data_IF_764694878283
#
_entry.id   IF_764694878283
#
_cell.length_a   1.000
_cell.length_b   1.000
_cell.length_c   1.000
_cell.angle_alpha   90.00
_cell.angle_beta   90.00
_cell.angle_gamma   90.00
#
_symmetry.space_group_name_H-M   'P 1'
#
loop_
_entity.id
_entity.type
_entity.pdbx_description
1 polymer ?
#
# COMPACT_ATOMS: atom_id res chain seq x y z
N UNK A 1 2.23 1.73 -40.44
CA UNK A 1 1.28 0.69 -40.76
C UNK A 1 -0.11 1.42 -41.44
N UNK A 2 -0.70 2.15 -42.64
CA UNK A 2 -1.30 2.01 -42.65
C UNK A 2 -2.35 1.17 -43.32
N UNK A 3 -3.72 1.12 -43.71
CA UNK A 3 -4.42 0.13 -44.06
C UNK A 3 -5.21 -1.17 -43.46
N UNK A 4 -5.89 -1.06 -42.62
CA UNK A 4 -7.00 -2.04 -42.87
C UNK A 4 -7.80 -1.58 -41.41
N UNK A 5 -9.03 -0.25 -41.85
CA UNK A 5 -10.37 -0.13 -41.50
C UNK A 5 -11.45 0.18 -42.36
N UNK A 6 -11.98 -0.85 -42.63
CA UNK A 6 -13.00 -1.16 -43.83
C UNK A 6 -13.86 -1.79 -43.63
N UNK A 7 -14.84 -2.23 -42.98
CA UNK A 7 -16.02 -2.96 -43.27
C UNK A 7 -16.45 -3.27 -41.41
N UNK A 8 -17.65 -2.67 -41.20
CA UNK A 8 -18.79 -3.45 -40.26
C UNK A 8 -19.61 -2.30 -39.95
N UNK A 9 -20.92 -2.39 -40.64
CA UNK A 9 -22.48 -1.60 -40.05
C UNK A 9 -23.04 -2.94 -39.36
N UNK A 10 -22.89 -3.01 -38.50
CA UNK A 10 -24.47 -3.52 -38.10
C UNK A 10 -24.10 -3.85 -36.41
N UNK A 11 -25.51 -2.92 -35.81
CA UNK A 11 -25.77 -3.17 -34.41
C UNK A 11 -25.73 -4.00 -33.41
N UNK A 12 -26.27 -5.56 -34.09
CA UNK A 12 -26.37 -6.91 -33.92
C UNK A 12 -24.78 -7.44 -33.57
N UNK A 13 -23.88 -7.33 -33.60
CA UNK A 13 -22.77 -8.03 -33.26
C UNK A 13 -22.16 -7.50 -31.99
N UNK A 14 -22.99 -6.41 -31.66
CA UNK A 14 -22.35 -6.05 -29.91
C UNK A 14 -22.58 -6.86 -28.75
N UNK A 15 -23.82 -7.71 -29.04
CA UNK A 15 -24.76 -8.67 -27.62
C UNK A 15 -23.58 -10.20 -27.84
N UNK A 16 -22.53 -10.64 -28.78
CA UNK A 16 -21.94 -11.76 -28.61
C UNK A 16 -20.97 -11.83 -27.63
N UNK A 17 -20.31 -10.67 -26.85
CA UNK A 17 -19.11 -10.80 -26.83
C UNK A 17 -19.02 -10.42 -25.21
N UNK A 18 -20.12 -11.03 -24.04
CA UNK A 18 -19.87 -10.26 -22.49
C UNK A 18 -19.13 -11.36 -21.88
N UNK A 19 -17.98 -12.07 -22.61
CA UNK A 19 -16.67 -13.06 -22.08
C UNK A 19 -15.53 -12.26 -22.51
N UNK A 20 -15.33 -12.24 -23.36
CA UNK A 20 -14.01 -11.77 -23.92
C UNK A 20 -13.45 -10.05 -23.46
N UNK A 21 -14.67 -9.16 -23.07
CA UNK A 21 -14.72 -8.04 -22.94
C UNK A 21 -14.23 -7.87 -21.01
N UNK A 22 -14.31 -8.78 -20.28
CA UNK A 22 -13.48 -8.47 -19.56
C UNK A 22 -12.12 -9.11 -19.19
N UNK A 23 -11.47 -9.55 -20.32
CA UNK A 23 -10.50 -10.06 -20.49
C UNK A 23 -9.61 -8.85 -21.41
N UNK A 24 -10.36 -7.87 -22.03
CA UNK A 24 -9.66 -6.87 -23.20
C UNK A 24 -9.34 -5.81 -22.21
N UNK A 25 -10.63 -5.36 -20.94
CA UNK A 25 -10.16 -4.83 -19.77
C UNK A 25 -9.16 -4.78 -19.13
N UNK A 26 -8.46 -6.13 -19.13
CA UNK A 26 -7.20 -6.56 -18.64
C UNK A 26 -5.79 -6.21 -19.42
N UNK A 27 -6.41 -6.22 -20.75
CA UNK A 27 -5.12 -6.47 -21.80
C UNK A 27 -4.63 -5.22 -21.91
N UNK A 28 -5.60 -4.29 -22.39
CA UNK A 28 -4.96 -2.80 -23.43
C UNK A 28 -4.74 -1.44 -21.67
N UNK A 29 -4.54 -2.45 -20.77
CA UNK A 29 -3.54 -1.68 -19.52
C UNK A 29 -2.43 -1.82 -18.99
N UNK A 30 -1.51 -2.66 -20.19
CA UNK A 30 -0.34 -3.27 -20.79
C UNK A 30 0.50 -2.93 -21.68
N UNK A 31 -0.07 -1.54 -21.96
CA UNK A 31 0.80 -0.91 -23.15
C UNK A 31 1.40 0.38 -22.64
N UNK A 32 1.77 0.36 -21.19
CA UNK A 32 2.44 1.44 -20.64
C UNK A 32 2.97 0.16 -19.92
N UNK A 33 4.19 -0.24 -20.25
CA UNK A 33 5.46 -0.86 -19.83
C UNK A 33 6.66 -0.05 -20.06
N UNK A 34 7.06 0.57 -19.01
CA UNK A 34 8.57 0.16 -18.21
C UNK A 34 8.96 -1.06 -18.41
N UNK A 35 10.15 -1.95 -18.78
CA UNK A 35 10.27 -3.09 -18.43
C UNK A 35 11.00 -3.38 -17.26
N UNK A 36 10.40 -4.25 -16.44
CA UNK A 36 11.11 -5.19 -15.74
C UNK A 36 10.72 -6.45 -15.64
N UNK A 37 11.30 -7.50 -16.61
CA UNK A 37 11.51 -8.94 -16.24
C UNK A 37 12.28 -9.06 -15.64
N UNK A 38 12.23 -9.81 -14.58
CA UNK A 38 13.67 -10.90 -13.82
C UNK A 38 12.42 -11.13 -13.05
N UNK A 39 12.51 -13.02 -13.27
CA UNK A 39 11.90 -13.75 -11.92
C UNK A 39 13.02 -15.08 -12.17
N UNK A 40 13.40 -15.46 -10.65
CA UNK A 40 13.90 -16.72 -10.36
C UNK A 40 14.87 -16.12 -9.25
N UNK A 41 14.96 -17.21 -8.28
CA UNK A 41 13.55 -18.49 -7.56
C UNK A 41 13.67 -18.07 -6.03
N UNK A 42 12.54 -18.17 -5.43
CA UNK A 42 12.62 -17.74 -3.73
C UNK A 42 12.39 -19.44 -3.20
N UNK A 43 13.40 -19.66 -2.63
CA UNK A 43 13.37 -21.04 -1.83
C UNK A 43 12.73 -21.30 -0.43
N UNK A 44 11.85 -22.13 -0.93
CA UNK A 44 11.03 -22.92 0.36
C UNK A 44 11.28 -23.19 1.10
N UNK A 45 11.93 -22.66 2.77
CA UNK A 45 11.79 -24.01 3.54
C UNK A 45 10.67 -23.88 4.51
N UNK A 46 10.35 -24.89 4.31
CA UNK A 46 9.30 -25.17 5.55
C UNK A 46 9.74 -25.10 6.71
N UNK A 47 9.10 -24.74 7.82
CA UNK A 47 9.40 -25.13 9.23
C UNK A 47 8.01 -25.72 9.73
N UNK A 48 7.56 -26.77 9.82
CA UNK A 48 6.47 -27.23 10.77
C UNK A 48 6.63 -27.49 12.05
N UNK A 49 5.73 -27.16 12.27
CA UNK A 49 5.24 -27.31 13.93
C UNK A 49 3.74 -27.32 14.22
N UNK A 50 3.76 -28.61 14.53
CA UNK A 50 2.22 -29.06 14.99
C UNK A 50 2.21 -28.47 16.15
N UNK A 51 1.19 -27.91 16.52
CA UNK A 51 1.05 -28.03 18.05
C UNK A 51 -0.99 -27.84 17.84
N UNK A 52 -1.54 -28.65 18.67
CA UNK A 52 -2.77 -29.52 19.00
C UNK A 52 -3.92 -28.59 19.61
N UNK A 53 -4.86 -28.12 19.68
CA UNK A 53 -6.14 -27.55 20.27
C UNK A 53 -6.14 -28.70 21.75
N UNK A 54 -6.55 -28.51 22.83
CA UNK A 54 -7.91 -28.97 23.48
C UNK A 54 -9.00 -27.87 24.06
N UNK A 55 -10.23 -28.50 23.89
CA UNK A 55 -11.17 -28.01 24.77
C UNK A 55 -11.29 -28.09 26.19
N UNK A 56 -11.80 -27.26 26.78
CA UNK A 56 -12.48 -27.68 27.85
C UNK A 56 -12.71 -26.50 29.16
N UNK A 57 -14.09 -26.27 29.37
CA UNK A 57 -14.59 -26.35 30.65
C UNK A 57 -14.14 -25.03 31.47
N UNK A 58 -15.53 -24.30 31.74
CA UNK A 58 -15.55 -23.32 32.99
C UNK A 58 -15.05 -23.47 34.22
N UNK A 59 -14.19 -22.62 35.13
CA UNK A 59 -14.67 -22.39 36.61
C UNK A 59 -14.77 -20.87 37.32
N UNK A 60 -16.30 -20.81 37.67
CA UNK A 60 -16.40 -19.99 38.38
C UNK A 60 -15.30 -19.80 39.68
N UNK A 61 -14.89 -18.49 40.05
CA UNK A 61 -14.39 -18.13 41.44
C UNK A 61 -14.64 -16.53 41.71
N UNK A 62 -15.84 -16.71 42.57
CA UNK A 62 -16.43 -15.48 43.27
C UNK A 62 -15.25 -14.83 44.64
N UNK A 63 -15.57 -13.50 44.94
CA UNK A 63 -14.91 -12.75 45.77
C UNK A 63 -13.97 -11.95 45.92
N UNK A 64 -13.91 -10.49 46.23
CA UNK A 64 -14.78 -9.59 47.18
C UNK A 64 -13.86 -8.59 47.17
N UNK A 65 -14.29 -7.29 47.31
CA UNK A 65 -13.68 -6.08 47.14
C UNK A 65 -14.22 -5.00 47.05
N UNK A 66 -15.09 -4.33 47.75
CA UNK A 66 -16.06 -3.15 48.59
C UNK A 66 -14.92 -1.88 48.67
N UNK A 67 -15.08 -1.13 48.05
CA UNK A 67 -14.87 0.47 48.28
C UNK A 67 -15.71 1.83 47.66
N UNK A 68 -16.40 2.45 48.15
CA UNK A 68 -17.50 3.34 48.07
C UNK A 68 -17.01 5.03 47.55
N UNK A 69 -17.37 5.36 46.49
CA UNK A 69 -17.79 6.83 45.97
C UNK A 69 -16.66 8.01 46.33
N UNK A 70 -17.01 9.27 45.52
CA UNK A 70 -18.39 9.66 44.29
C UNK A 70 -18.57 10.12 43.65
N UNK A 71 -19.40 10.75 43.17
CA UNK A 71 -20.02 11.11 41.99
C UNK A 71 -19.20 12.20 41.06
N UNK A 72 -19.07 12.56 39.95
CA UNK A 72 -19.62 13.65 39.40
C UNK A 72 -19.73 12.97 37.52
N UNK A 73 -21.16 13.68 36.78
CA UNK A 73 -21.31 13.68 35.38
C UNK A 73 -20.56 13.51 34.37
N UNK A 74 -21.66 12.02 34.11
CA UNK A 74 -21.70 12.23 32.47
C UNK A 74 -23.03 12.35 31.80
N UNK A 75 -23.12 13.38 31.18
CA UNK A 75 -24.26 13.47 29.74
C UNK A 75 -24.13 12.88 28.84
N UNK A 76 -25.09 11.66 28.87
CA UNK A 76 -25.06 10.73 27.78
C UNK A 76 -26.91 11.01 27.58
N UNK A 77 -26.60 11.57 25.90
CA UNK A 77 -27.77 11.44 25.28
C UNK A 77 -28.06 9.99 24.33
N UNK A 78 -28.88 9.52 24.91
CA UNK A 78 -29.55 8.35 24.15
C UNK A 78 -30.91 8.15 23.94
N UNK A 79 -31.07 8.35 22.73
CA UNK A 79 -32.75 8.10 22.58
C UNK A 79 -33.09 6.66 22.59
N UNK A 80 -33.47 6.15 23.07
CA UNK A 80 -34.54 4.81 22.91
C UNK A 80 -35.78 4.47 22.69
N UNK A 81 -35.91 3.97 21.45
CA UNK A 81 -37.32 3.41 20.64
C UNK A 81 -38.51 3.06 22.11
N UNK A 82 -39.50 3.00 22.18
CA UNK A 82 -39.86 2.45 22.76
C UNK A 82 -41.44 2.18 22.75
N UNK A 83 -41.97 0.80 22.54
CA UNK A 83 -42.98 -0.04 21.76
C UNK A 83 -43.44 0.69 23.23
N UNK A 84 -44.97 1.12 22.47
CA UNK A 84 -46.30 1.15 23.89
C UNK A 84 -47.16 0.51 23.10
N UNK A 85 -47.27 -1.00 23.46
CA UNK A 85 -48.67 -1.72 23.98
C UNK A 85 -49.71 -0.57 24.57
N UNK A 86 -51.00 -0.78 23.79
CA UNK A 86 -52.21 -0.36 24.56
C UNK A 86 -53.71 -1.20 24.72
N UNK A 87 -53.72 -1.78 26.41
CA UNK A 87 -54.47 -2.41 26.35
C UNK A 87 -56.20 -1.58 27.25
N UNK A 88 -56.85 -1.64 27.49
CA UNK A 88 -58.17 -0.83 27.30
C UNK A 88 -58.46 -0.39 28.43
N UNK A 89 -59.02 1.08 28.53
CA UNK A 89 -60.04 1.35 29.44
C UNK A 89 -60.96 2.11 29.34
N UNK A 90 -62.36 1.22 29.78
CA UNK A 90 -63.53 1.62 29.62
C UNK A 90 -64.04 2.87 30.90
N UNK A 91 -64.78 4.08 30.27
CA UNK A 91 -65.65 4.65 30.89
C UNK A 91 -66.96 4.53 30.33
N UNK A 92 -67.69 4.47 31.05
CA UNK A 92 -69.28 4.90 31.03
C UNK A 92 -69.85 5.77 30.69
N UNK A 93 -70.46 5.91 30.02
CA UNK A 93 -71.59 7.50 29.72
C UNK A 93 -72.80 6.45 28.81
N UNK A 94 -74.28 6.51 29.65
CA UNK A 94 -75.04 6.16 28.81
C UNK A 94 -76.13 7.19 27.89
N UNK A 95 -76.49 6.61 26.68
CA UNK A 95 -77.63 6.54 25.72
C UNK A 95 -77.70 8.24 25.55
N UNK A 96 -77.31 8.35 24.39
CA UNK A 96 -78.46 9.01 23.79
C UNK A 96 -78.68 8.51 22.15
N UNK A 97 -79.66 7.65 21.53
CA UNK A 97 -79.72 7.27 20.63
C UNK A 97 -80.60 8.41 19.92
N UNK A 98 -80.04 8.67 18.57
CA UNK A 98 -80.09 9.41 17.20
C UNK A 98 -80.00 8.49 16.09
N UNK A 99 -81.20 7.96 15.63
CA UNK A 99 -81.39 6.85 14.69
C UNK A 99 -80.99 8.11 13.28
N UNK A 100 -80.20 7.79 12.65
CA UNK A 100 -79.42 8.22 11.63
C UNK A 100 -79.65 7.32 10.54
N UNK A 101 -80.89 7.88 9.59
CA UNK A 101 -81.43 6.12 8.77
C UNK A 101 -79.90 5.64 7.90
N UNK A 102 -79.87 4.43 7.72
CA UNK A 102 -79.59 3.79 6.83
C UNK A 102 -79.57 4.55 5.28
N UNK A 103 -79.05 5.62 5.16
CA UNK A 103 -78.53 5.43 3.53
C UNK A 103 -77.48 5.31 3.20
N UNK A 104 -77.76 3.64 2.20
CA UNK A 104 -76.50 3.06 1.75
C UNK A 104 -76.06 4.57 0.93
N UNK A 105 -74.85 5.12 1.23
CA UNK A 105 -74.10 5.84 0.77
C UNK A 105 -73.60 4.73 -0.97
N UNK A 106 -73.99 4.83 -1.81
CA UNK A 106 -73.21 4.41 -3.40
C UNK A 106 -72.55 4.34 -2.55
N UNK A 107 -71.65 2.93 -3.22
CA UNK A 107 -69.63 2.53 -3.05
C UNK A 107 -69.02 3.68 -4.40
N UNK A 108 -69.06 4.46 -3.91
CA UNK A 108 -68.24 5.44 -5.10
C UNK A 108 -67.28 4.20 -5.52
N UNK A 109 -67.10 3.54 -6.87
CA UNK A 109 -66.69 3.11 -7.69
C UNK A 109 -64.92 3.96 -7.58
N UNK A 110 -64.09 3.42 -6.73
CA UNK A 110 -62.77 3.80 -6.82
C UNK A 110 -62.22 3.56 -8.09
N UNK A 111 -62.32 4.68 -8.88
CA UNK A 111 -61.75 4.74 -10.10
C UNK A 111 -60.34 4.17 -10.31
N UNK A 112 -60.40 3.23 -10.81
CA UNK A 112 -59.18 2.34 -11.00
C UNK A 112 -58.43 3.43 -11.45
N UNK A 113 -57.09 3.34 -11.34
CA UNK A 113 -56.26 4.64 -11.59
C UNK A 113 -55.79 3.71 -12.80
N UNK A 114 -55.82 3.98 -13.93
CA UNK A 114 -54.89 3.25 -14.80
C UNK A 114 -53.94 3.47 -15.21
N UNK A 115 -52.59 2.39 -15.46
CA UNK A 115 -51.16 2.54 -15.77
C UNK A 115 -51.13 3.16 -16.76
N UNK A 116 -50.08 4.68 -16.61
CA UNK A 116 -49.42 5.54 -17.42
C UNK A 116 -48.39 4.49 -18.42
N UNK A 117 -48.97 4.89 -19.11
CA UNK A 117 -47.25 3.93 -20.51
C UNK A 117 -46.30 4.35 -20.57
N UNK A 118 -45.32 3.08 -20.22
CA UNK A 118 -43.73 3.52 -20.05
C UNK A 118 -43.13 4.69 -20.71
N UNK A 119 -42.66 5.14 -20.19
CA UNK A 119 -41.52 6.32 -20.77
C UNK A 119 -40.85 5.65 -22.37
N UNK A 120 -40.46 4.97 -21.86
CA UNK A 120 -39.78 4.27 -23.19
C UNK A 120 -40.49 4.29 -24.56
N UNK A 121 -42.12 4.87 -24.78
CA UNK A 121 -42.64 4.33 -25.78
C UNK A 121 -42.51 6.20 -26.51
N UNK A 122 -42.21 6.95 -25.55
CA UNK A 122 -42.22 8.51 -26.18
C UNK A 122 -41.04 8.76 -26.37
N UNK A 123 -39.93 7.68 -26.45
CA UNK A 123 -38.22 8.27 -26.54
C UNK A 123 -37.72 8.39 -27.62
N UNK A 124 -36.97 9.45 -28.39
CA UNK A 124 -37.10 9.42 -29.37
C UNK A 124 -35.45 8.82 -29.84
N UNK A 125 -34.95 8.04 -30.82
CA UNK A 125 -33.32 7.01 -31.31
C UNK A 125 -32.24 7.78 -31.02
N UNK A 126 -32.47 9.01 -31.12
CA UNK A 126 -31.41 9.61 -31.64
C UNK A 126 -31.45 10.70 -30.48
N UNK A 127 -31.82 10.74 -29.02
CA UNK A 127 -31.66 11.21 -27.40
C UNK A 127 -30.64 11.32 -26.89
N UNK A 128 -30.41 12.31 -25.91
CA UNK A 128 -29.31 12.15 -25.23
C UNK A 128 -29.68 11.56 -24.44
N UNK A 129 -28.80 10.16 -24.20
CA UNK A 129 -29.05 9.53 -23.10
C UNK A 129 -28.32 9.77 -21.70
N UNK A 130 -27.28 10.80 -21.45
CA UNK A 130 -27.07 11.31 -20.30
C UNK A 130 -28.63 12.14 -19.43
N UNK A 131 -28.79 12.51 -20.40
CA UNK A 131 -30.56 13.18 -19.46
C UNK A 131 -30.91 12.31 -19.09
N UNK A 132 -31.04 11.15 -19.91
CA UNK A 132 -32.09 10.21 -19.08
C UNK A 132 -31.86 9.85 -17.86
N UNK A 133 -30.51 9.39 -17.79
CA UNK A 133 -29.65 8.47 -16.61
C UNK A 133 -28.46 9.34 -16.40
N UNK A 134 -28.46 9.97 -15.33
CA UNK A 134 -27.51 11.48 -15.57
C UNK A 134 -26.64 10.97 -14.41
N UNK A 135 -27.26 10.07 -13.00
CA UNK A 135 -26.59 9.68 -11.61
C UNK A 135 -26.93 7.87 -11.21
N UNK A 136 -26.25 7.35 -10.75
CA UNK A 136 -25.84 6.25 -10.21
C UNK A 136 -27.44 6.19 -9.72
N UNK A 137 -28.29 4.87 -10.30
CA UNK A 137 -29.98 4.71 -9.85
C UNK A 137 -30.27 2.99 -9.80
N UNK A 138 -31.17 2.72 -9.65
CA UNK A 138 -31.30 1.30 -9.72
C UNK A 138 -32.30 1.38 -10.70
N UNK A 139 -32.32 -0.05 -11.42
CA UNK A 139 -32.82 -0.04 -12.75
C UNK A 139 -34.26 0.29 -12.57
N UNK A 140 -34.76 1.02 -13.82
CA UNK A 140 -35.82 1.18 -14.21
C UNK A 140 -36.54 0.86 -15.23
N UNK A 141 -37.23 -0.16 -15.35
CA UNK A 141 -37.49 -0.41 -16.69
C UNK A 141 -38.20 -0.08 -17.35
N UNK A 142 -39.65 0.86 -16.79
CA UNK A 142 -39.74 1.93 -17.65
C UNK A 142 -39.33 3.43 -18.34
N UNK A 143 -37.65 3.17 -18.24
CA UNK A 143 -36.63 4.30 -18.50
C UNK A 143 -36.09 4.09 -19.49
N UNK A 144 -35.62 2.39 -19.56
CA UNK A 144 -34.65 2.16 -19.98
C UNK A 144 -35.36 1.54 -21.71
N UNK A 145 -34.64 1.86 -22.55
CA UNK A 145 -35.53 1.91 -24.22
C UNK A 145 -34.96 0.63 -24.56
N UNK A 146 -34.21 -0.53 -24.03
CA UNK A 146 -33.85 -1.73 -24.36
C UNK A 146 -34.41 -3.05 -23.68
N UNK A 147 -34.63 -3.99 -24.82
CA UNK A 147 -35.37 -5.35 -24.36
C UNK A 147 -34.93 -6.08 -24.04
N UNK A 148 -34.24 -5.99 -22.45
CA UNK A 148 -33.18 -6.45 -21.73
C UNK A 148 -33.85 -7.55 -21.08
N UNK A 149 -33.69 -9.11 -21.30
CA UNK A 149 -34.03 -10.07 -20.40
C UNK A 149 -33.12 -10.42 -19.81
N UNK A 150 -33.64 -11.05 -18.62
CA UNK A 150 -32.38 -11.87 -17.30
C UNK A 150 -33.01 -12.96 -16.86
N UNK A 151 -32.10 -14.06 -16.08
CA UNK A 151 -32.57 -14.90 -15.57
C UNK A 151 -32.61 -16.18 -16.03
N UNK A 152 -32.41 -17.42 -15.22
CA UNK A 152 -32.79 -18.76 -15.97
C UNK A 152 -33.71 -19.01 -16.66
N UNK A 153 -33.60 -19.47 -17.71
CA UNK A 153 -35.02 -19.62 -18.02
C UNK A 153 -35.42 -21.38 -17.92
N UNK A 154 -36.97 -21.43 -17.58
CA UNK A 154 -37.50 -22.83 -17.55
C UNK A 154 -37.19 -23.81 -19.04
N UNK A 155 -37.11 -24.88 -18.76
CA UNK A 155 -36.88 -25.84 -19.97
C UNK A 155 -37.62 -25.68 -20.98
N UNK A 156 -37.12 -25.11 -22.25
CA UNK A 156 -38.05 -25.03 -23.64
C UNK A 156 -38.41 -23.27 -23.04
N UNK A 157 -38.04 -22.58 -22.52
CA UNK A 157 -38.44 -21.58 -22.19
C UNK A 157 -37.50 -20.04 -22.74
N UNK A 158 -38.23 -19.00 -22.25
CA UNK A 158 -37.09 -17.45 -22.72
C UNK A 158 -36.82 -17.28 -21.19
N UNK A 159 -35.95 -16.60 -20.74
CA UNK A 159 -35.58 -15.49 -19.92
C UNK A 159 -36.60 -14.35 -19.33
N UNK A 160 -36.55 -14.08 -18.73
CA UNK A 160 -37.40 -13.36 -17.90
C UNK A 160 -37.84 -11.96 -18.58
N UNK A 161 -38.61 -10.86 -18.70
CA UNK A 161 -38.12 -9.89 -19.42
C UNK A 161 -38.01 -8.70 -18.30
N UNK A 162 -37.86 -7.63 -18.51
CA UNK A 162 -37.54 -6.60 -17.64
C UNK A 162 -38.32 -6.13 -16.58
N UNK A 163 -39.44 -6.19 -16.58
CA UNK A 163 -40.47 -5.99 -16.35
C UNK A 163 -40.55 -6.37 -14.73
N UNK A 164 -40.56 -5.65 -13.59
CA UNK A 164 -40.47 -6.76 -12.52
C UNK A 164 -39.27 -7.45 -12.43
N UNK A 165 -38.77 -7.53 -12.89
CA UNK A 165 -37.29 -8.42 -12.36
C UNK A 165 -36.54 -8.05 -11.24
N UNK A 166 -36.30 -8.61 -10.53
CA UNK A 166 -35.26 -8.44 -9.52
C UNK A 166 -34.19 -8.56 -9.56
N UNK A 167 -33.85 -9.51 -10.54
CA UNK A 167 -32.10 -10.00 -11.05
C UNK A 167 -31.77 -8.20 -11.69
N UNK A 168 -32.35 -8.31 -12.58
CA UNK A 168 -31.95 -6.79 -12.89
C UNK A 168 -31.74 -5.29 -11.93
N UNK A 169 -32.52 -5.30 -11.01
CA UNK A 169 -32.41 -4.36 -9.74
C UNK A 169 -31.00 -4.68 -8.75
N UNK A 170 -30.56 -5.62 -8.58
CA UNK A 170 -29.73 -5.88 -8.05
C UNK A 170 -28.37 -5.76 -8.40
N UNK A 171 -28.06 -6.17 -10.07
CA UNK A 171 -27.00 -5.38 -10.60
C UNK A 171 -26.25 -3.71 -10.55
N UNK A 172 -25.54 -3.48 -9.97
CA UNK A 172 -25.07 -2.63 -10.11
C UNK A 172 -24.73 -2.00 -11.60
N UNK A 173 -25.89 -1.13 -12.26
CA UNK A 173 -26.07 -1.18 -13.14
C UNK A 173 -24.65 0.38 -13.87
N UNK A 174 -23.98 0.43 -14.93
CA UNK A 174 -23.06 1.74 -15.39
C UNK A 174 -24.16 2.73 -16.40
N UNK A 175 -25.45 2.52 -16.60
CA UNK A 175 -25.96 3.31 -17.66
C UNK A 175 -25.80 5.03 -17.72
N UNK A 176 -25.44 5.44 -16.27
CA UNK A 176 -25.24 7.10 -16.24
C UNK A 176 -23.42 6.90 -16.58
N UNK A 177 -22.65 5.96 -16.44
CA UNK A 177 -21.51 6.00 -17.23
C UNK A 177 -20.97 5.60 -18.10
N UNK A 178 -21.77 5.91 -19.43
CA UNK A 178 -21.78 5.66 -20.72
C UNK A 178 -20.35 6.25 -21.51
N UNK A 179 -19.87 5.86 -22.58
CA UNK A 179 -18.58 6.39 -22.97
C UNK A 179 -18.90 7.85 -23.45
N UNK A 180 -19.95 8.63 -24.11
CA UNK A 180 -20.49 9.72 -24.42
C UNK A 180 -20.54 11.05 -23.22
N UNK A 181 -21.16 10.19 -22.08
CA UNK A 181 -21.14 11.13 -20.58
C UNK A 181 -19.65 11.28 -20.13
N UNK A 182 -19.28 10.31 -20.17
CA UNK A 182 -18.19 10.23 -19.64
C UNK A 182 -16.84 11.09 -20.58
N UNK A 183 -17.11 11.23 -21.78
CA UNK A 183 -16.28 12.45 -22.37
C UNK A 183 -17.17 13.85 -22.01
N UNK A 184 -18.47 14.07 -21.63
CA UNK A 184 -18.26 15.13 -21.66
C UNK A 184 -18.20 15.62 -20.27
N UNK A 185 -18.50 14.49 -19.28
CA UNK A 185 -17.80 14.98 -17.81
C UNK A 185 -16.70 15.32 -17.71
N UNK A 186 -15.56 14.70 -18.28
CA UNK A 186 -13.82 15.03 -18.62
C UNK A 186 -14.01 15.83 -19.17
N UNK A 187 -14.53 16.64 -19.81
CA UNK A 187 -14.37 18.09 -20.51
C UNK A 187 -14.73 19.18 -19.91
N UNK A 188 -15.79 19.11 -19.34
CA UNK A 188 -16.49 19.97 -17.97
C UNK A 188 -15.27 19.86 -16.73
N UNK A 189 -14.83 18.55 -16.29
CA UNK A 189 -13.45 18.63 -15.47
C UNK A 189 -12.34 19.06 -15.35
N UNK A 190 -11.74 19.46 -17.20
CA UNK A 190 -10.36 20.08 -17.41
C UNK A 190 -9.97 21.09 -16.83
N UNK A 191 -11.31 22.03 -16.43
CA UNK A 191 -10.72 23.30 -15.95
C UNK A 191 -10.09 23.11 -14.80
N UNK A 192 -10.60 22.13 -13.88
CA UNK A 192 -9.90 21.73 -12.37
C UNK A 192 -8.77 21.19 -12.28
N UNK A 193 -8.11 20.60 -13.53
CA UNK A 193 -6.93 20.13 -14.01
C UNK A 193 -5.53 20.77 -14.21
N UNK A 194 -4.45 20.74 -13.45
CA UNK A 194 -3.36 21.52 -13.89
C UNK A 194 -2.39 20.34 -14.53
N UNK A 195 -1.45 21.40 -15.43
CA UNK A 195 -0.47 20.69 -16.48
C UNK A 195 0.80 19.98 -15.15
N UNK A 196 0.98 18.70 -15.66
CA UNK A 196 1.80 18.22 -14.87
C UNK A 196 3.35 18.83 -16.00
N UNK A 197 4.52 19.06 -15.01
CA UNK A 197 5.67 19.54 -15.06
C UNK A 197 6.46 18.82 -16.07
N UNK A 198 6.96 19.60 -17.16
CA UNK A 198 7.44 18.87 -18.42
C UNK A 198 8.80 18.64 -17.94
N UNK A 199 9.42 19.42 -17.21
CA UNK A 199 10.79 18.87 -16.55
C UNK A 199 10.99 17.98 -16.29
N UNK A 200 9.83 17.27 -15.66
CA UNK A 200 10.10 15.92 -15.02
C UNK A 200 9.18 14.59 -15.48
N UNK A 201 9.99 14.62 -16.67
CA UNK A 201 9.53 13.23 -17.57
C UNK A 201 10.03 11.94 -17.06
N UNK A 202 11.26 12.28 -16.51
CA UNK A 202 11.64 10.73 -15.39
C UNK A 202 11.67 10.76 -14.11
N UNK A 203 11.73 9.46 -13.61
CA UNK A 203 11.92 9.49 -12.02
C UNK A 203 13.42 9.71 -11.91
N UNK A 204 14.20 9.77 -12.58
CA UNK A 204 15.57 10.09 -12.04
C UNK A 204 15.17 11.64 -11.45
N UNK A 205 15.19 12.57 -12.56
CA UNK A 205 15.09 13.96 -12.35
C UNK A 205 14.12 14.19 -11.24
N UNK A 206 12.86 13.82 -11.02
CA UNK A 206 12.24 13.88 -9.94
C UNK A 206 13.00 13.35 -8.49
N UNK A 207 13.56 12.20 -8.42
CA UNK A 207 14.86 11.98 -7.38
C UNK A 207 15.52 13.20 -6.63
N UNK A 208 16.16 13.46 -8.20
CA UNK A 208 17.32 14.70 -8.09
C UNK A 208 16.70 15.81 -6.92
N UNK A 209 15.44 15.98 -7.79
CA UNK A 209 14.75 17.81 -7.47
C UNK A 209 13.85 17.52 -5.96
N UNK A 210 13.06 16.05 -5.95
CA UNK A 210 12.80 16.08 -4.76
C UNK A 210 12.61 14.39 -3.88
N UNK A 211 13.54 14.43 -2.97
CA UNK A 211 14.65 13.70 -2.62
C UNK A 211 13.89 13.03 -1.31
N UNK A 212 12.57 13.60 -0.86
CA UNK A 212 11.56 12.74 -0.07
C UNK A 212 10.47 12.84 -0.04
N UNK A 213 10.23 11.26 -0.48
CA UNK A 213 8.97 10.60 -0.72
C UNK A 213 7.96 10.74 0.19
N UNK A 214 6.57 11.10 0.37
CA UNK A 214 6.02 10.72 1.58
C UNK A 214 4.75 10.15 0.92
N UNK A 215 4.55 9.08 1.56
CA UNK A 215 3.43 7.99 1.68
C UNK A 215 2.69 8.02 2.34
N UNK A 216 0.99 8.10 2.29
CA UNK A 216 -0.37 8.45 2.67
C UNK A 216 -1.30 7.31 2.21
N UNK A 217 -2.12 6.77 2.85
CA UNK A 217 -3.17 5.72 2.37
C UNK A 217 -3.99 6.55 2.87
N UNK A 218 -5.77 6.58 2.01
CA UNK A 218 -7.10 6.94 1.78
C UNK A 218 -7.67 5.41 1.83
N UNK A 219 -8.98 5.36 2.65
CA UNK A 219 -9.62 4.28 2.26
C UNK A 219 -10.65 4.70 2.51
N UNK A 220 -11.91 4.24 1.07
CA UNK A 220 -12.69 4.77 1.09
C UNK A 220 -13.81 3.34 0.94
N UNK A 221 -14.58 3.36 1.67
CA UNK A 221 -15.89 2.06 2.26
C UNK A 221 -17.37 2.29 2.28
N UNK A 222 -18.49 1.72 2.24
CA UNK A 222 -19.48 1.99 2.07
C UNK A 222 -20.25 1.72 3.69
N UNK A 223 -20.63 2.89 3.60
CA UNK A 223 -20.92 2.95 5.67
C UNK A 223 -21.51 4.33 6.12
N UNK A 224 -21.57 4.73 7.34
CA UNK A 224 -22.32 5.72 7.88
C UNK A 224 -20.89 6.80 8.55
N UNK A 225 -19.60 5.72 8.93
CA UNK A 225 -18.67 5.88 9.10
C UNK A 225 -17.41 6.25 8.01
N UNK A 226 -16.55 7.42 8.05
CA UNK A 226 -16.00 7.76 7.25
C UNK A 226 -14.32 7.45 7.80
N UNK A 227 -14.44 7.17 9.30
CA UNK A 227 -13.58 7.18 9.90
C UNK A 227 -12.52 5.58 9.42
N UNK A 228 -11.25 5.99 9.51
CA UNK A 228 -10.47 4.48 9.34
C UNK A 228 -9.44 5.22 10.40
N UNK A 229 -8.74 4.03 11.20
CA UNK A 229 -7.47 4.49 12.01
C UNK A 229 -6.06 4.31 10.69
N UNK A 230 -5.90 3.57 9.87
CA UNK A 230 -5.14 3.61 9.63
C UNK A 230 -4.45 4.43 8.78
N UNK A 231 -5.13 5.56 7.84
CA UNK A 231 -5.27 6.40 7.59
C UNK A 231 -4.46 7.94 8.00
N UNK A 232 -4.04 7.56 9.21
CA UNK A 232 -3.48 8.21 9.91
C UNK A 232 -1.97 8.26 9.99
N UNK A 233 -1.29 6.78 9.43
CA UNK A 233 0.09 6.25 9.14
C UNK A 233 0.67 7.37 7.92
N UNK A 234 1.57 7.88 7.85
CA UNK A 234 2.59 8.31 7.13
C UNK A 234 4.19 7.46 7.17
N UNK A 235 4.57 7.19 5.92
CA UNK A 235 5.94 6.85 5.82
C UNK A 235 6.62 7.66 4.88
N UNK A 236 7.87 7.99 5.41
CA UNK A 236 8.70 8.92 4.75
C UNK A 236 9.86 8.51 4.44
N UNK A 237 10.38 8.24 2.90
CA UNK A 237 12.00 7.63 2.43
C UNK A 237 12.49 8.81 2.01
N UNK A 238 13.70 8.35 2.37
CA UNK A 238 14.61 9.55 1.33
C UNK A 238 15.77 8.65 1.73
N UNK A 239 16.82 8.72 0.55
CA UNK A 239 17.57 7.83 -0.29
C UNK A 239 19.24 8.69 0.77
N UNK A 240 20.00 8.42 1.32
CA UNK A 240 20.94 8.86 2.09
C UNK A 240 21.97 9.61 1.46
N UNK A 241 22.02 9.56 -0.17
CA UNK A 241 23.14 10.06 -1.45
C UNK A 241 23.01 10.95 -1.45
N UNK A 242 21.44 11.74 -1.05
CA UNK A 242 21.17 12.63 -1.44
C UNK A 242 20.78 13.95 0.01
N UNK A 243 21.44 13.40 0.84
CA UNK A 243 21.37 14.15 2.24
C UNK A 243 22.88 14.70 2.07
N UNK A 244 23.38 15.53 2.31
CA UNK A 244 24.62 16.48 2.71
C UNK A 244 25.50 15.53 4.13
N UNK A 245 25.35 14.87 4.18
CA UNK A 245 26.53 13.99 5.26
C UNK A 245 27.76 13.46 4.83
N UNK A 246 28.30 13.25 5.62
CA UNK A 246 30.12 12.92 5.30
C UNK A 246 30.19 11.69 6.09
N UNK A 247 31.31 11.21 6.13
CA UNK A 247 31.42 9.61 6.38
C UNK A 247 31.27 9.07 8.06
N UNK A 248 31.43 10.09 8.91
CA UNK A 248 30.73 9.93 10.19
C UNK A 248 29.67 10.13 10.15
N UNK A 249 29.39 10.96 10.02
CA UNK A 249 27.93 11.47 9.86
C UNK A 249 26.48 10.37 9.32
N UNK A 250 27.34 10.02 8.11
CA UNK A 250 26.34 8.86 7.36
C UNK A 250 26.35 7.60 8.34
N UNK A 251 27.74 6.99 8.96
CA UNK A 251 27.66 5.99 10.08
C UNK A 251 27.18 5.89 11.05
N UNK A 252 27.24 7.42 11.81
CA UNK A 252 26.30 7.52 12.82
C UNK A 252 25.26 7.37 12.62
N UNK A 253 24.47 7.82 11.66
CA UNK A 253 23.01 7.69 11.00
C UNK A 253 22.05 6.74 11.04
N UNK A 254 23.39 5.96 10.12
CA UNK A 254 23.09 4.65 10.00
C UNK A 254 22.42 3.60 11.83
N UNK A 255 23.49 3.75 12.36
CA UNK A 255 23.96 3.40 14.00
C UNK A 255 22.08 3.63 14.42
N UNK A 256 22.09 4.93 14.45
CA UNK A 256 21.05 5.38 15.20
C UNK A 256 19.33 4.41 14.49
N UNK A 257 19.66 4.94 13.42
CA UNK A 257 18.25 4.90 12.69
C UNK A 257 17.82 2.84 12.93
N UNK A 258 19.26 2.24 12.53
CA UNK A 258 19.01 0.83 12.59
C UNK A 258 18.51 0.05 11.95
N UNK A 259 17.56 -0.77 12.20
CA UNK A 259 16.79 -1.75 10.95
C UNK A 259 15.94 -1.00 10.29
N UNK A 260 15.65 0.67 10.54
CA UNK A 260 14.60 1.55 9.41
C UNK A 260 15.55 1.60 8.12
N UNK A 261 16.91 1.83 8.19
CA UNK A 261 17.64 1.72 6.89
C UNK A 261 17.94 0.44 6.09
N UNK A 262 17.61 0.44 5.30
CA UNK A 262 18.04 -0.44 4.10
C UNK A 262 19.50 -0.07 2.95
N UNK A 263 20.51 -1.04 3.61
CA UNK A 263 22.07 -1.03 3.23
C UNK A 263 21.81 -1.65 1.62
N UNK A 264 21.14 -2.26 0.92
CA UNK A 264 20.85 -2.46 -0.44
C UNK A 264 20.32 -1.71 -1.36
N UNK A 265 19.39 -0.93 -0.78
CA UNK A 265 18.66 0.32 -1.64
C UNK A 265 19.36 1.57 -1.18
N UNK A 266 20.19 2.05 -0.14
CA UNK A 266 20.45 3.03 0.61
C UNK A 266 18.80 3.96 1.03
N UNK A 267 18.38 3.23 1.34
CA UNK A 267 16.80 4.38 1.61
C UNK A 267 16.49 3.75 3.08
N UNK A 268 16.66 5.06 4.00
CA UNK A 268 15.65 5.56 5.00
C UNK A 268 14.39 5.31 5.33
N UNK A 269 13.91 4.83 5.82
CA UNK A 269 12.26 4.80 6.35
C UNK A 269 11.79 4.82 7.74
N UNK A 270 11.20 6.04 7.76
CA UNK A 270 10.54 6.48 8.74
C UNK A 270 8.97 6.32 8.92
N UNK A 271 8.35 5.64 9.79
CA UNK A 271 7.03 5.29 9.87
C UNK A 271 6.61 6.14 10.80
N UNK A 272 5.38 6.77 11.02
CA UNK A 272 4.71 7.59 12.25
C UNK A 272 3.72 7.46 12.39
N UNK A 273 2.99 6.46 13.14
CA UNK A 273 1.79 6.10 13.80
C UNK A 273 1.29 6.93 15.17
N UNK A 274 1.90 7.42 16.01
CA UNK A 274 1.35 8.04 17.11
C UNK A 274 1.00 8.84 17.41
N UNK A 275 0.27 9.63 16.28
CA UNK A 275 -0.46 10.72 16.43
C UNK A 275 -1.90 10.47 15.87
N UNK A 276 -3.02 11.08 16.23
CA UNK A 276 -4.38 10.51 15.65
C UNK A 276 -4.39 11.55 14.30
N UNK A 277 -4.04 12.39 13.96
CA UNK A 277 -3.87 13.21 12.87
C UNK A 277 -2.91 12.91 12.10
N UNK A 278 -3.00 13.12 10.95
CA UNK A 278 -2.29 12.63 9.79
C UNK A 278 -1.12 13.67 9.33
N UNK A 279 -2.11 15.04 9.60
CA UNK A 279 -0.41 15.88 9.44
C UNK A 279 0.25 16.12 10.64
N UNK A 280 -0.01 15.59 12.25
CA UNK A 280 0.60 15.86 13.09
C UNK A 280 1.96 14.36 13.03
N UNK A 281 1.80 12.96 12.57
CA UNK A 281 2.60 11.92 12.37
C UNK A 281 3.35 12.60 10.94
N UNK A 282 2.90 13.43 9.85
CA UNK A 282 3.66 14.02 8.92
C UNK A 282 5.03 14.83 9.59
N UNK A 283 4.24 16.57 10.61
CA UNK A 283 5.12 17.07 11.12
C UNK A 283 5.95 16.42 11.92
N UNK A 284 6.07 15.08 12.69
CA UNK A 284 6.32 14.29 13.22
C UNK A 284 7.84 13.86 12.90
N UNK A 285 7.30 13.34 11.07
CA UNK A 285 8.19 12.39 10.39
C UNK A 285 9.34 13.19 10.41
N UNK A 286 9.11 14.69 9.90
CA UNK A 286 9.53 15.53 9.33
C UNK A 286 10.56 15.94 10.51
N UNK A 287 10.22 16.07 11.70
CA UNK A 287 10.72 16.84 13.02
C UNK A 287 12.21 15.16 13.09
N UNK A 288 11.21 14.09 12.93
CA UNK A 288 12.74 13.49 13.54
C UNK A 288 13.72 13.66 12.46
N UNK A 289 12.81 13.29 10.67
CA UNK A 289 14.54 13.42 10.11
C UNK A 289 15.58 14.58 10.27
N UNK A 290 14.66 15.47 10.71
CA UNK A 290 15.83 16.89 10.86
C UNK A 290 16.79 16.45 12.28
N UNK A 291 16.19 16.11 12.91
CA UNK A 291 16.52 15.58 14.67
C UNK A 291 17.94 14.43 14.65
N UNK A 292 17.61 13.59 13.94
CA UNK A 292 18.52 12.49 12.97
C UNK A 292 19.78 13.29 12.69
N UNK A 293 19.02 14.20 11.45
CA UNK A 293 20.67 14.84 10.89
C UNK A 293 21.28 15.69 11.69
N UNK A 294 20.72 16.34 12.68
CA UNK A 294 21.45 17.14 12.93
C UNK A 294 22.47 16.88 14.61
N UNK A 295 22.01 15.56 14.88
CA UNK A 295 22.44 14.76 15.76
C UNK A 295 23.50 13.83 15.27
N UNK A 296 23.52 13.33 14.12
CA UNK A 296 24.64 12.90 13.11
C UNK A 296 25.77 13.17 13.14
N UNK A 297 25.76 15.55 13.07
CA UNK A 297 26.80 15.48 12.95
C UNK A 297 27.23 16.10 14.09
N UNK A 298 26.93 15.79 14.70
CA UNK A 298 27.35 16.49 16.61
C UNK A 298 28.81 15.02 16.95
N UNK A 299 30.01 15.32 17.51
CA UNK A 299 30.51 14.26 17.81
C UNK A 299 31.11 14.65 19.27
N UNK A 300 30.35 13.10 19.72
CA UNK A 300 30.59 13.38 21.41
C UNK A 300 31.57 12.79 21.70
N UNK A 301 32.29 13.12 22.98
CA UNK A 301 33.36 12.56 23.48
C UNK A 301 33.46 10.99 23.90
N UNK A 302 32.85 10.43 24.35
CA UNK A 302 32.79 8.60 24.19
C UNK A 302 32.27 8.19 22.79
N UNK A 303 32.52 8.83 21.23
CA UNK A 303 32.88 8.00 19.96
C UNK A 303 33.77 8.03 20.24
N UNK A 304 34.95 8.65 20.71
CA UNK A 304 36.40 8.43 20.08
C UNK A 304 36.84 6.73 21.64
N UNK A 305 35.89 6.28 22.10
CA UNK A 305 35.92 5.34 23.03
C UNK A 305 35.45 4.11 22.18
N UNK A 306 35.21 4.09 20.76
CA UNK A 306 34.86 3.33 19.68
C UNK A 306 36.01 1.81 19.40
N UNK A 307 35.41 0.79 20.02
CA UNK A 307 36.07 -0.26 19.59
C UNK A 307 35.99 -1.02 18.14
N UNK A 308 36.73 -1.53 17.86
CA UNK A 308 36.67 -2.43 16.76
C UNK A 308 35.88 -3.55 16.26
N UNK A 309 34.82 -4.22 17.10
CA UNK A 309 33.76 -4.74 17.26
C UNK A 309 32.64 -3.85 16.14
N UNK A 310 32.20 -2.59 16.92
CA UNK A 310 31.41 -1.75 16.57
C UNK A 310 31.77 -0.93 14.91
N UNK A 311 33.20 -1.30 14.59
CA UNK A 311 33.62 -0.46 13.15
C UNK A 311 32.47 -1.68 12.41
N UNK A 312 31.70 -0.43 11.58
CA UNK A 312 31.10 -1.76 10.59
C UNK A 312 31.83 -1.77 9.27
N UNK A 313 32.66 -1.18 8.91
CA UNK A 313 33.92 -1.70 7.96
C UNK A 313 35.42 -1.84 8.76
N UNK A 314 35.77 -3.22 8.27
CA UNK A 314 37.21 -3.49 8.48
C UNK A 314 38.30 -2.46 7.76
N UNK A 315 38.99 -1.78 8.49
CA UNK A 315 40.23 -1.03 8.73
C UNK A 315 41.57 -1.89 8.95
N UNK A 316 42.15 -1.75 8.50
CA UNK A 316 43.58 -2.07 7.69
C UNK A 316 44.45 -1.55 9.11
N UNK A 317 44.58 -0.36 9.21
CA UNK A 317 44.88 0.17 9.50
C UNK A 317 45.39 0.27 11.81
N UNK A 318 46.15 -0.36 12.12
CA UNK A 318 46.32 -0.60 13.40
C UNK A 318 45.42 -2.20 14.07
N UNK A 319 45.16 -2.58 12.92
CA UNK A 319 44.21 -3.95 13.13
C UNK A 319 45.38 -5.09 13.26
N UNK A 320 44.63 -6.29 13.81
CA UNK A 320 45.74 -7.58 14.22
C UNK A 320 46.32 -7.92 13.11
N UNK A 321 45.86 -7.89 11.55
CA UNK A 321 46.16 -8.63 10.65
C UNK A 321 47.44 -7.99 10.21
N UNK A 322 47.39 -6.68 10.68
CA UNK A 322 49.13 -5.64 9.90
C UNK A 322 49.83 -5.69 11.32
N UNK A 323 49.66 -6.23 12.31
CA UNK A 323 50.53 -6.73 13.24
C UNK A 323 51.04 -8.28 13.18
N UNK A 324 50.41 -8.52 12.67
CA UNK A 324 50.50 -10.48 12.57
C UNK A 324 51.62 -10.08 11.34
N UNK A 325 51.71 -9.63 10.16
CA UNK A 325 52.17 -9.46 8.89
C UNK A 325 53.27 -8.50 8.97
N UNK A 326 53.36 -7.46 9.90
CA UNK A 326 54.68 -7.03 9.99
C UNK A 326 55.55 -8.03 11.14
N UNK A 327 55.05 -8.64 11.93
CA UNK A 327 56.04 -9.51 13.06
C UNK A 327 56.34 -10.72 11.78
N UNK A 328 55.75 -11.20 11.12
CA UNK A 328 56.52 -12.55 10.14
C UNK A 328 57.27 -11.64 8.71
N UNK A 329 57.43 -10.78 8.87
CA UNK A 329 58.34 -9.78 7.73
C UNK A 329 59.38 -9.58 8.55
N UNK A 330 59.53 -9.26 9.82
CA UNK A 330 60.45 -9.07 10.98
C UNK A 330 61.45 -10.21 11.33
N UNK A 331 60.53 -11.42 11.54
CA UNK A 331 61.38 -12.69 11.87
C UNK A 331 61.73 -13.00 9.98
N UNK A 332 61.20 -12.86 9.21
CA UNK A 332 61.51 -13.30 7.73
C UNK A 332 63.08 -12.77 7.53
N UNK A 333 63.33 -10.75 7.64
CA UNK A 333 64.04 -10.29 7.73
C UNK A 333 65.48 -10.79 8.27
N UNK A 334 65.02 -10.81 10.00
CA UNK A 334 66.12 -11.23 10.60
C UNK A 334 66.81 -12.98 10.19
N UNK A 335 65.98 -13.67 9.50
CA UNK A 335 66.47 -14.84 9.08
C UNK A 335 67.24 -14.91 8.22
N UNK A 336 67.44 -13.56 7.42
CA UNK A 336 67.59 -13.20 6.12
C UNK A 336 68.56 -12.10 6.50
N UNK A 337 69.33 -12.13 7.89
CA UNK A 337 70.10 -10.88 7.95
C UNK A 337 70.56 -9.43 7.41
N UNK A 338 68.79 -9.37 7.14
CA UNK A 338 68.64 -7.39 6.85
C UNK A 338 68.93 -6.87 8.02
N UNK A 339 69.80 -6.11 8.53
CA UNK A 339 69.18 -5.30 10.00
C UNK A 339 68.63 -4.01 10.29
N UNK A 340 68.10 -3.44 8.72
CA UNK A 340 67.68 -2.23 8.83
C UNK A 340 66.77 -2.05 7.98
N UNK A 341 65.17 -2.58 8.84
CA UNK A 341 63.87 -2.41 7.67
C UNK A 341 63.34 -1.75 8.59
N UNK A 342 62.71 -0.45 8.21
CA UNK A 342 61.68 0.34 9.22
C UNK A 342 60.40 -0.28 8.91
N UNK A 343 59.44 0.26 9.50
CA UNK A 343 58.18 -0.47 9.75
C UNK A 343 57.40 0.32 8.57
N UNK A 344 58.00 1.82 8.22
CA UNK A 344 57.35 1.71 7.26
C UNK A 344 57.42 1.71 5.61
N UNK A 345 58.91 1.27 5.25
CA UNK A 345 59.62 0.24 4.49
C UNK A 345 58.91 -0.80 4.21
N UNK A 346 58.27 -1.31 5.26
CA UNK A 346 57.55 -2.61 5.01
C UNK A 346 56.00 -2.53 4.24
N UNK A 347 55.22 -1.65 4.88
CA UNK A 347 54.29 -1.02 4.98
C UNK A 347 54.20 -0.56 3.30
N UNK A 348 54.67 0.07 2.97
CA UNK A 348 55.07 0.86 1.60
C UNK A 348 55.60 -0.34 0.90
N UNK A 349 56.14 -1.31 1.21
CA UNK A 349 56.14 -2.86 0.00
C UNK A 349 54.77 -2.62 -0.63
N UNK A 350 55.22 -3.37 -2.63
CA UNK A 350 53.84 -3.44 -3.11
C UNK A 350 53.29 -4.66 -2.63
N UNK A 351 53.93 -6.25 -2.10
CA UNK A 351 53.62 -6.84 -1.40
C UNK A 351 52.69 -7.04 -0.29
N UNK A 352 52.88 -5.67 0.70
CA UNK A 352 52.28 -5.85 1.80
C UNK A 352 50.86 -4.86 1.23
N UNK A 353 50.74 -4.25 0.51
CA UNK A 353 49.85 -3.05 -0.13
C UNK A 353 48.74 -4.42 -0.91
N UNK A 354 49.14 -4.92 -1.83
CA UNK A 354 48.51 -6.38 -2.39
C UNK A 354 47.84 -7.17 -1.20
N UNK A 355 48.65 -7.62 0.02
CA UNK A 355 47.68 -8.42 0.82
C UNK A 355 46.78 -7.38 1.70
N UNK A 356 47.10 -6.18 1.95
CA UNK A 356 46.37 -5.39 2.80
C UNK A 356 45.18 -5.32 1.95
N UNK A 357 44.94 -4.99 0.73
CA UNK A 357 44.07 -5.00 -0.41
C UNK A 357 43.12 -6.25 -0.38
N UNK A 358 43.51 -6.94 -0.86
CA UNK A 358 43.05 -8.63 -0.17
C UNK A 358 42.06 -8.92 1.08
N UNK A 359 42.70 -8.22 1.81
CA UNK A 359 42.45 -8.76 3.16
C UNK A 359 40.94 -7.51 3.73
N UNK A 360 40.99 -6.48 2.86
CA UNK A 360 40.24 -5.50 2.77
C UNK A 360 38.98 -5.76 1.77
N UNK A 361 38.87 -6.49 1.05
CA UNK A 361 38.17 -6.98 -0.08
C UNK A 361 37.48 -8.10 1.09
N UNK A 362 38.11 -8.55 1.23
CA UNK A 362 37.77 -10.05 1.97
C UNK A 362 36.46 -9.98 3.23
N UNK A 363 37.03 -9.07 3.89
CA UNK A 363 36.45 -8.36 5.26
C UNK A 363 35.02 -7.89 4.88
N UNK A 364 35.22 -6.64 3.60
CA UNK A 364 33.87 -5.72 3.69
C UNK A 364 32.85 -6.33 2.61
N UNK A 365 33.37 -7.12 1.36
CA UNK A 365 32.66 -7.38 0.35
C UNK A 365 32.50 -8.23 1.06
N UNK A 366 32.86 -9.13 1.51
CA UNK A 366 32.58 -10.56 1.86
C UNK A 366 33.76 -11.99 1.30
N UNK A 367 33.15 -13.16 1.40
CA UNK A 367 33.70 -14.31 1.36
C UNK A 367 33.68 -15.15 0.15
N UNK A 368 33.83 -14.39 -1.01
CA UNK A 368 33.67 -15.07 -2.31
C UNK A 368 34.66 -15.69 -2.87
N UNK A 369 34.83 -16.71 -3.76
CA UNK A 369 36.08 -17.41 -4.12
C UNK A 369 37.23 -16.81 -5.20
N UNK A 370 37.07 -15.85 -6.02
CA UNK A 370 37.63 -14.52 -6.23
C UNK A 370 38.75 -13.85 -5.02
N UNK A 371 37.80 -13.47 -4.31
CA UNK A 371 39.01 -12.88 -3.06
C UNK A 371 39.75 -13.98 -2.14
N UNK A 372 38.65 -14.80 -2.31
CA UNK A 372 39.74 -16.00 -1.19
C UNK A 372 41.04 -16.40 -2.30
N UNK A 373 41.16 -16.27 -3.70
CA UNK A 373 41.87 -17.01 -4.27
C UNK A 373 43.01 -15.86 -4.13
N UNK A 374 42.96 -14.40 -4.54
CA UNK A 374 43.25 -13.32 -4.46
C UNK A 374 44.48 -13.12 -3.12
N UNK A 375 43.75 -13.19 -2.12
CA UNK A 375 44.15 -13.46 -0.98
C UNK A 375 44.94 -14.83 -0.39
N UNK A 376 44.89 -15.73 -1.22
CA UNK A 376 45.81 -16.79 -1.09
C UNK A 376 47.15 -16.79 -2.16
N UNK A 377 46.90 -15.59 -3.65
CA UNK A 377 48.18 -15.35 -4.24
C UNK A 377 48.72 -14.31 -3.37
N UNK A 378 48.30 -13.36 -2.84
CA UNK A 378 49.02 -12.08 -2.18
C UNK A 378 49.75 -12.79 -0.39
N UNK A 379 49.07 -13.76 -0.26
CA UNK A 379 49.99 -14.29 0.76
C UNK A 379 51.01 -15.09 0.57
N UNK A 380 50.73 -15.82 -0.48
CA UNK A 380 52.12 -16.88 -1.02
C UNK A 380 53.09 -16.09 -1.22
N UNK A 381 53.21 -14.74 -2.25
CA UNK A 381 54.21 -13.94 -2.24
C UNK A 381 54.72 -13.01 -1.54
N UNK A 382 54.03 -12.89 0.00
CA UNK A 382 53.95 -12.40 1.39
C UNK A 382 55.34 -13.42 1.47
N UNK A 383 55.03 -14.85 1.83
CA UNK A 383 55.99 -15.54 2.35
C UNK A 383 56.87 -16.11 1.74
N UNK A 384 56.91 -15.30 0.04
CA UNK A 384 57.80 -16.43 -0.86
C UNK A 384 57.56 -17.62 -0.79
N UNK A 385 56.76 -18.28 -0.87
CA UNK A 385 56.43 -19.45 -1.26
C UNK A 385 56.01 -19.58 -2.31
N UNK A 386 57.20 -20.32 -3.44
CA UNK A 386 57.04 -20.67 -4.81
C UNK A 386 55.80 -21.57 -5.20
N UNK A 387 55.23 -21.96 -5.91
CA UNK A 387 54.45 -23.25 -6.57
C UNK A 387 55.17 -24.20 -6.38
N UNK A 388 55.36 -25.24 -6.07
CA UNK A 388 55.54 -27.09 -6.33
C UNK A 388 55.24 -26.43 -7.29
N UNK A 389 56.01 -27.28 -8.81
CA UNK A 389 55.26 -27.33 -9.94
C UNK A 389 54.52 -28.52 -10.19
#
# INVERSE_FOLDING_TARGET
MANKINKLNSISDFFSLSLPILLLFQKETNHFRCSAKLALPLCRREISHAAALPKMAAACWVLSGSSRWPALARCCWRAEVAAYFSTPAASSREAQQREVSTRRRGRMSQLIRSHIPPRTERMAVDQDWSSVYPTAAAFKPASVPLPIRMGYPVKGGVPPPKEGNLELIKIPNFLHLTPPAIKKHCAALRDFCTEWPSALDGDEKCEQHFPVEIETVDYVSAGTSIRNPKARIVTLRVKLSNLNLDDHAKKKLIKLVGKRYCKDTDVLTIITDRCPLRRQNYDYGIHLLTVLYHESWKTEAWESEKTEEDMEEYIWENSSSQKNALDTLLQIKATENVSNVTKEELLASEVVRNYRNSVIALKNEGETESNMSQYKESVKKLLNIQALP
#
